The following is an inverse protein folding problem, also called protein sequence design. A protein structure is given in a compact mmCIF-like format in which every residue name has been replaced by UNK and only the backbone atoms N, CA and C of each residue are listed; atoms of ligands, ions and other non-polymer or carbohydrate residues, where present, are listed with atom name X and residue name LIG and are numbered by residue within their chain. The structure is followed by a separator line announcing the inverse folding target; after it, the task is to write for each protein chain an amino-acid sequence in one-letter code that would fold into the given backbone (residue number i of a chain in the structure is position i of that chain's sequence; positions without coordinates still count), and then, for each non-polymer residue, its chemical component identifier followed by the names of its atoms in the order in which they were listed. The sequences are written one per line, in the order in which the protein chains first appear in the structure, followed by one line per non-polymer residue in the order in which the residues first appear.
data_IF_954746849673
#
_entry.id   IF_954746849673
#
_cell.length_a   1.000
_cell.length_b   1.000
_cell.length_c   1.000
_cell.angle_alpha   90.00
_cell.angle_beta   90.00
_cell.angle_gamma   90.00
#
_symmetry.space_group_name_H-M   'P 1'
#
loop_
_entity.id
_entity.type
_entity.pdbx_description
1 polymer ?
#
# COMPACT_ATOMS: atom_id res chain seq x y z
N UNK A 1 -93.16 -8.69 -101.48
CA UNK A 1 -92.99 -7.78 -100.39
C UNK A 1 -91.85 -7.99 -99.27
N UNK A 2 -90.85 -7.33 -98.95
CA UNK A 2 -89.93 -7.30 -98.04
C UNK A 2 -89.25 -8.25 -96.68
N UNK A 3 -88.57 -8.18 -96.02
CA UNK A 3 -87.19 -7.56 -96.43
C UNK A 3 -86.66 -8.29 -95.36
N UNK A 4 -85.15 -8.39 -95.37
CA UNK A 4 -83.94 -8.15 -94.27
C UNK A 4 -84.29 -8.21 -92.76
N UNK A 5 -83.01 -9.77 -92.75
CA UNK A 5 -82.43 -9.38 -91.02
C UNK A 5 -81.33 -10.36 -91.50
N UNK A 6 -80.32 -10.22 -91.58
CA UNK A 6 -78.45 -10.67 -91.69
C UNK A 6 -78.48 -10.50 -89.89
N UNK A 7 -77.51 -11.26 -89.47
CA UNK A 7 -76.45 -11.23 -88.42
C UNK A 7 -77.06 -10.82 -87.00
N UNK A 8 -76.99 -12.28 -86.08
CA UNK A 8 -77.22 -11.92 -84.72
C UNK A 8 -76.73 -13.38 -84.06
N UNK A 9 -77.16 -14.17 -85.00
CA UNK A 9 -77.71 -15.68 -84.18
C UNK A 9 -75.99 -16.40 -83.95
N UNK A 10 -74.87 -16.35 -84.57
CA UNK A 10 -73.64 -16.51 -84.36
C UNK A 10 -72.88 -16.37 -83.53
N UNK A 11 -73.24 -14.57 -82.94
CA UNK A 11 -72.20 -14.05 -81.79
C UNK A 11 -72.70 -14.40 -80.60
N UNK A 12 -73.78 -14.55 -80.25
CA UNK A 12 -74.12 -14.54 -78.64
C UNK A 12 -73.37 -16.26 -77.90
N UNK A 13 -73.73 -17.33 -79.14
CA UNK A 13 -73.11 -18.43 -78.59
C UNK A 13 -72.08 -18.58 -78.35
N UNK A 14 -70.85 -17.55 -78.88
CA UNK A 14 -69.58 -17.81 -78.59
C UNK A 14 -68.99 -16.84 -77.23
N UNK A 15 -69.82 -15.96 -76.90
CA UNK A 15 -69.51 -14.93 -75.86
C UNK A 15 -70.25 -16.21 -74.94
N UNK A 16 -71.19 -16.64 -74.81
CA UNK A 16 -71.27 -17.63 -73.53
C UNK A 16 -70.57 -18.35 -72.72
N UNK A 17 -69.82 -18.84 -73.81
CA UNK A 17 -68.93 -20.38 -73.39
C UNK A 17 -67.62 -19.33 -73.27
N UNK A 18 -67.05 -18.64 -73.49
CA UNK A 18 -65.96 -17.65 -73.48
C UNK A 18 -66.20 -17.46 -71.83
N UNK A 19 -67.35 -16.75 -71.89
CA UNK A 19 -67.72 -16.16 -69.89
C UNK A 19 -67.52 -17.60 -69.58
N UNK A 20 -67.90 -18.85 -69.24
CA UNK A 20 -67.85 -19.53 -68.85
C UNK A 20 -66.79 -20.61 -68.25
N UNK A 21 -66.17 -20.35 -69.04
CA UNK A 21 -64.86 -20.79 -69.46
C UNK A 21 -63.75 -20.13 -68.56
N UNK A 22 -64.12 -19.02 -68.35
CA UNK A 22 -63.40 -17.89 -68.20
C UNK A 22 -63.26 -17.55 -66.36
N UNK A 23 -64.68 -17.92 -65.65
CA UNK A 23 -65.27 -17.86 -64.19
C UNK A 23 -64.56 -19.50 -64.26
N UNK A 24 -64.89 -20.33 -64.86
CA UNK A 24 -64.23 -21.69 -64.81
C UNK A 24 -63.00 -21.73 -64.14
N UNK A 25 -61.96 -21.06 -64.96
CA UNK A 25 -60.63 -20.63 -64.89
C UNK A 25 -60.24 -19.88 -63.61
N UNK A 26 -61.17 -18.87 -63.55
CA UNK A 26 -60.90 -17.83 -62.25
C UNK A 26 -61.16 -18.79 -60.63
N UNK A 27 -61.80 -19.40 -60.75
CA UNK A 27 -62.06 -19.90 -59.56
C UNK A 27 -61.23 -21.72 -59.37
N UNK A 28 -60.39 -21.74 -60.85
CA UNK A 28 -59.52 -22.67 -60.52
C UNK A 28 -58.18 -21.77 -59.90
N UNK A 29 -57.78 -20.89 -60.50
CA UNK A 29 -56.69 -20.40 -59.72
C UNK A 29 -56.44 -19.88 -58.56
N UNK A 30 -58.04 -19.43 -58.15
CA UNK A 30 -58.79 -19.47 -56.46
C UNK A 30 -58.57 -20.69 -56.13
N UNK A 31 -59.12 -21.63 -56.07
CA UNK A 31 -58.85 -22.92 -55.66
C UNK A 31 -57.54 -22.84 -55.68
N UNK A 32 -56.45 -22.90 -56.36
CA UNK A 32 -55.19 -23.46 -56.66
C UNK A 32 -54.46 -22.30 -55.21
N UNK A 33 -54.51 -21.18 -55.09
CA UNK A 33 -54.01 -19.70 -54.34
C UNK A 33 -54.66 -20.09 -53.00
N UNK A 34 -56.07 -20.74 -53.16
CA UNK A 34 -56.83 -20.96 -51.37
C UNK A 34 -55.40 -22.35 -51.09
N UNK A 35 -55.53 -22.82 -52.21
CA UNK A 35 -54.95 -24.19 -51.85
C UNK A 35 -52.95 -24.35 -51.64
N UNK A 36 -52.61 -23.25 -51.70
CA UNK A 36 -50.94 -22.74 -51.85
C UNK A 36 -50.83 -22.26 -50.55
N UNK A 37 -52.12 -21.36 -50.16
CA UNK A 37 -52.36 -20.27 -48.69
C UNK A 37 -52.56 -21.66 -47.87
N UNK A 38 -53.27 -22.40 -47.45
CA UNK A 38 -53.50 -23.43 -46.70
C UNK A 38 -51.88 -24.15 -46.37
N UNK A 39 -51.37 -24.75 -47.83
CA UNK A 39 -50.10 -25.33 -47.64
C UNK A 39 -48.98 -24.21 -46.94
N UNK A 40 -48.80 -23.17 -46.95
CA UNK A 40 -47.99 -22.67 -46.43
C UNK A 40 -48.41 -22.27 -44.99
N UNK A 41 -49.89 -22.22 -44.09
CA UNK A 41 -50.28 -22.07 -43.02
C UNK A 41 -49.86 -23.40 -42.55
N UNK A 42 -50.15 -24.56 -42.79
CA UNK A 42 -49.82 -25.98 -42.29
C UNK A 42 -48.15 -25.82 -41.64
N UNK A 43 -47.38 -25.19 -42.87
CA UNK A 43 -45.66 -25.51 -43.59
C UNK A 43 -45.26 -24.69 -42.23
N UNK A 44 -46.03 -23.32 -41.52
CA UNK A 44 -45.70 -22.31 -40.61
C UNK A 44 -46.12 -23.25 -39.13
N UNK A 45 -46.67 -23.64 -39.48
CA UNK A 45 -47.45 -24.42 -38.12
C UNK A 45 -47.17 -25.84 -37.90
N UNK A 46 -45.87 -26.39 -38.70
CA UNK A 46 -45.41 -27.04 -38.67
C UNK A 46 -43.49 -27.22 -38.15
N UNK A 47 -43.07 -26.03 -39.01
CA UNK A 47 -41.97 -25.37 -38.64
C UNK A 47 -41.89 -24.73 -36.81
N UNK A 48 -42.93 -24.09 -36.47
CA UNK A 48 -43.36 -23.19 -35.48
C UNK A 48 -42.89 -24.77 -33.69
N UNK A 49 -43.80 -25.66 -34.24
CA UNK A 49 -43.72 -26.86 -33.64
C UNK A 49 -42.53 -27.22 -33.84
N UNK A 50 -41.74 -27.52 -34.74
CA UNK A 50 -40.59 -27.78 -34.50
C UNK A 50 -39.02 -26.87 -33.95
N UNK A 51 -39.64 -25.95 -34.27
CA UNK A 51 -38.55 -24.78 -33.32
C UNK A 51 -38.83 -24.60 -31.67
N UNK A 52 -40.55 -25.12 -31.48
CA UNK A 52 -41.20 -25.14 -30.16
C UNK A 52 -40.55 -26.58 -29.45
N UNK A 53 -40.18 -27.23 -29.84
CA UNK A 53 -39.31 -28.95 -29.53
C UNK A 53 -38.24 -28.92 -29.47
N UNK A 54 -37.29 -28.45 -30.58
CA UNK A 54 -36.14 -28.36 -30.96
C UNK A 54 -35.49 -27.42 -28.77
N UNK A 55 -36.61 -26.25 -29.19
CA UNK A 55 -36.52 -25.33 -27.82
C UNK A 55 -36.43 -26.09 -26.46
N UNK A 56 -37.39 -26.78 -26.30
CA UNK A 56 -37.70 -27.54 -25.45
C UNK A 56 -36.35 -28.75 -24.74
N UNK A 57 -36.15 -29.09 -25.45
CA UNK A 57 -34.95 -29.93 -25.98
C UNK A 57 -33.63 -29.84 -25.47
N UNK A 58 -33.24 -28.63 -26.04
CA UNK A 58 -32.34 -27.53 -25.64
C UNK A 58 -32.31 -26.68 -24.47
N UNK A 59 -33.72 -26.14 -23.92
CA UNK A 59 -33.77 -26.49 -22.51
C UNK A 59 -33.79 -27.49 -21.33
N UNK A 60 -34.70 -28.38 -21.42
CA UNK A 60 -33.58 -30.02 -20.67
C UNK A 60 -32.17 -30.13 -20.79
N UNK A 61 -31.60 -30.07 -22.06
CA UNK A 61 -30.11 -30.69 -21.57
C UNK A 61 -29.71 -29.34 -21.31
N UNK A 62 -30.01 -28.32 -21.17
CA UNK A 62 -29.45 -27.29 -20.17
C UNK A 62 -29.66 -27.31 -18.58
N UNK A 63 -30.75 -27.90 -18.27
CA UNK A 63 -31.12 -28.54 -16.48
C UNK A 63 -29.87 -29.86 -16.42
N UNK A 64 -29.70 -30.63 -17.58
CA UNK A 64 -28.92 -31.80 -17.18
C UNK A 64 -27.16 -31.36 -17.50
N UNK A 65 -27.19 -29.69 -17.54
CA UNK A 65 -25.75 -29.49 -17.71
C UNK A 65 -24.91 -29.40 -18.69
N UNK A 66 -25.33 -29.29 -20.34
CA UNK A 66 -24.73 -29.56 -21.10
C UNK A 66 -25.38 -28.07 -21.81
N UNK A 67 -24.35 -27.26 -22.48
CA UNK A 67 -24.47 -25.75 -23.03
C UNK A 67 -23.94 -26.07 -24.37
N UNK A 68 -24.66 -24.93 -24.85
CA UNK A 68 -23.98 -24.66 -26.41
C UNK A 68 -22.48 -23.81 -25.72
N UNK A 69 -21.71 -24.06 -26.98
CA UNK A 69 -20.61 -23.02 -26.83
C UNK A 69 -20.80 -21.20 -26.62
N UNK A 70 -22.20 -21.02 -27.45
CA UNK A 70 -22.43 -19.70 -27.24
C UNK A 70 -23.09 -19.57 -25.50
N UNK A 71 -23.87 -20.20 -24.93
CA UNK A 71 -23.92 -20.06 -23.83
C UNK A 71 -23.37 -20.62 -22.95
N UNK A 72 -22.54 -21.26 -22.96
CA UNK A 72 -21.09 -21.27 -22.03
C UNK A 72 -20.53 -20.20 -22.18
N UNK A 73 -19.95 -19.47 -23.27
CA UNK A 73 -19.21 -18.22 -23.10
C UNK A 73 -20.09 -16.85 -22.64
N UNK A 74 -21.49 -16.99 -22.58
CA UNK A 74 -22.25 -15.74 -21.73
C UNK A 74 -22.41 -16.38 -20.26
N UNK A 75 -22.61 -17.67 -20.07
CA UNK A 75 -22.07 -17.67 -18.61
C UNK A 75 -21.05 -17.17 -17.99
N UNK A 76 -19.63 -17.62 -18.23
CA UNK A 76 -18.32 -17.24 -18.11
C UNK A 76 -18.17 -15.87 -18.08
N UNK A 77 -19.39 -14.87 -19.15
CA UNK A 77 -19.02 -13.48 -18.90
C UNK A 77 -19.91 -12.90 -18.10
N UNK A 78 -21.31 -13.58 -17.51
CA UNK A 78 -21.93 -13.30 -16.36
C UNK A 78 -21.18 -13.93 -15.40
N UNK A 79 -20.88 -14.69 -15.40
CA UNK A 79 -19.77 -15.12 -13.78
C UNK A 79 -18.65 -14.05 -13.36
N UNK A 80 -18.43 -13.81 -14.43
CA UNK A 80 -16.93 -12.44 -14.40
C UNK A 80 -17.53 -11.48 -13.82
N UNK A 81 -18.88 -10.98 -14.49
CA UNK A 81 -19.19 -9.84 -14.52
C UNK A 81 -19.82 -9.40 -12.53
N UNK A 82 -20.55 -11.02 -12.50
CA UNK A 82 -21.30 -10.85 -10.84
C UNK A 82 -19.97 -11.14 -10.04
N UNK A 83 -18.38 -12.15 -10.05
CA UNK A 83 -17.41 -11.82 -9.32
C UNK A 83 -17.01 -10.72 -8.92
N UNK A 84 -16.94 -9.92 -10.21
CA UNK A 84 -16.43 -8.48 -10.05
C UNK A 84 -17.30 -7.59 -9.40
N UNK A 85 -18.04 -7.62 -9.52
CA UNK A 85 -19.33 -6.67 -8.72
C UNK A 85 -19.20 -7.27 -7.44
N UNK A 86 -19.24 -8.49 -7.37
CA UNK A 86 -19.10 -9.05 -5.70
C UNK A 86 -17.81 -8.61 -5.16
N UNK A 87 -16.25 -8.74 -5.59
CA UNK A 87 -15.26 -8.58 -5.15
C UNK A 87 -15.35 -6.83 -4.84
N UNK A 88 -15.84 -5.98 -5.76
CA UNK A 88 -15.83 -4.57 -5.37
C UNK A 88 -16.72 -3.89 -4.22
N UNK A 89 -18.19 -5.13 -4.03
CA UNK A 89 -18.75 -4.28 -2.82
C UNK A 89 -17.84 -5.26 -1.72
N UNK A 90 -17.44 -6.48 -1.99
CA UNK A 90 -16.35 -6.43 -0.61
C UNK A 90 -15.60 -5.63 -0.34
N UNK A 91 -14.65 -5.14 -1.26
CA UNK A 91 -13.88 -3.94 -0.78
C UNK A 91 -14.11 -2.96 -0.31
N UNK A 92 -15.21 -2.51 -0.83
CA UNK A 92 -16.50 -1.11 -0.56
C UNK A 92 -16.99 -0.99 1.10
N UNK A 93 -17.23 -2.46 1.55
CA UNK A 93 -17.99 -2.90 2.93
C UNK A 93 -16.83 -3.21 3.37
N UNK A 94 -15.61 -3.47 2.82
CA UNK A 94 -14.70 -3.75 4.43
C UNK A 94 -13.57 -1.98 4.60
N UNK A 95 -13.69 -1.31 3.28
CA UNK A 95 -13.43 0.00 3.64
C UNK A 95 -14.42 0.62 4.27
N UNK A 96 -15.48 0.78 4.30
CA UNK A 96 -16.54 1.58 5.13
C UNK A 96 -16.40 0.95 6.50
N UNK A 97 -16.60 -0.35 6.92
CA UNK A 97 -16.56 -0.72 8.20
C UNK A 97 -15.39 -0.40 8.95
N UNK A 98 -14.29 -0.12 7.93
CA UNK A 98 -12.70 0.21 9.00
C UNK A 98 -12.86 1.70 9.41
N UNK A 99 -13.45 2.42 8.26
CA UNK A 99 -13.52 3.63 8.53
C UNK A 99 -14.85 4.19 9.68
N UNK A 100 -15.98 3.09 9.84
CA UNK A 100 -16.61 3.30 10.58
C UNK A 100 -16.28 3.25 12.12
N UNK A 101 -15.36 1.96 11.94
CA UNK A 101 -14.77 1.87 13.25
C UNK A 101 -13.66 2.84 14.00
N UNK A 102 -13.86 3.74 12.77
CA UNK A 102 -13.16 5.17 13.35
C UNK A 102 -11.06 4.71 12.44
N UNK A 103 -10.51 3.41 12.39
CA UNK A 103 -9.38 3.27 11.75
C UNK A 103 -8.93 4.55 10.92
N UNK A 104 -8.03 4.80 10.96
CA UNK A 104 -7.23 6.52 10.16
C UNK A 104 -7.03 5.92 8.52
N UNK A 105 -7.52 7.13 7.72
CA UNK A 105 -7.52 6.76 6.59
C UNK A 105 -6.60 6.01 5.79
N UNK A 106 -5.35 6.32 6.30
CA UNK A 106 -3.66 5.82 5.55
C UNK A 106 -3.64 4.36 6.45
N UNK A 107 -4.31 4.14 7.70
CA UNK A 107 -4.47 2.94 7.77
C UNK A 107 -5.06 1.83 6.80
N UNK A 108 -6.63 2.37 6.89
CA UNK A 108 -7.30 1.57 5.77
C UNK A 108 -6.41 1.29 4.25
N UNK A 109 -6.26 2.82 3.88
CA UNK A 109 -5.70 2.18 2.52
C UNK A 109 -4.48 1.08 2.40
N UNK A 110 -3.35 0.99 3.57
CA UNK A 110 -2.51 -0.15 4.06
C UNK A 110 -2.98 -1.11 3.70
N UNK A 111 -4.06 -1.26 4.61
CA UNK A 111 -4.77 -2.85 4.48
C UNK A 111 -5.29 -3.01 2.39
N UNK A 112 -5.35 -2.67 1.91
CA UNK A 112 -5.84 -2.63 0.82
C UNK A 112 -4.52 -3.57 -0.13
N UNK A 113 -3.18 -2.78 0.38
CA UNK A 113 -1.75 -3.33 -0.59
C UNK A 113 -1.01 -3.98 0.43
N UNK A 114 -1.41 -5.22 0.99
CA UNK A 114 -0.12 -5.81 1.70
C UNK A 114 1.15 -5.93 1.36
N UNK A 115 1.27 -5.89 -0.06
CA UNK A 115 3.07 -6.15 -0.98
C UNK A 115 3.55 -4.73 -1.08
N UNK A 116 2.64 -3.87 -0.61
CA UNK A 116 3.68 -2.27 -0.63
C UNK A 116 3.50 -1.62 0.54
N UNK A 117 4.49 -0.98 0.71
CA UNK A 117 4.27 0.36 2.18
C UNK A 117 3.48 1.26 0.96
N UNK A 118 2.54 2.37 1.93
CA UNK A 118 1.80 3.07 1.37
C UNK A 118 2.75 4.21 2.13
N UNK A 119 2.60 5.54 1.72
CA UNK A 119 3.26 6.55 2.59
C UNK A 119 2.37 7.80 2.02
N UNK A 120 2.03 8.60 3.38
CA UNK A 120 1.20 9.68 3.27
C UNK A 120 2.33 10.55 3.08
N UNK A 121 2.49 11.59 2.36
CA UNK A 121 2.78 12.93 2.45
C UNK A 121 2.52 13.53 1.03
N UNK A 122 2.50 15.23 1.67
CA UNK A 122 1.71 16.20 1.16
C UNK A 122 0.85 15.87 0.29
N UNK A 123 -0.24 15.38 1.14
CA UNK A 123 -1.11 15.65 0.68
C UNK A 123 -1.69 14.52 -0.58
N UNK A 124 -0.82 13.36 -0.78
CA UNK A 124 -1.36 12.66 -1.19
C UNK A 124 -0.66 10.74 -0.89
N UNK A 125 -0.60 10.05 -1.58
CA UNK A 125 -0.42 8.55 -1.41
C UNK A 125 0.44 8.36 -2.32
N UNK A 126 1.69 7.61 -1.94
CA UNK A 126 2.63 7.27 -2.54
C UNK A 126 3.01 5.03 -2.07
N UNK A 127 3.16 4.98 -3.29
CA UNK A 127 3.62 2.83 -3.05
C UNK A 127 4.67 2.24 -3.44
N UNK A 128 5.32 2.25 -2.52
CA UNK A 128 6.17 1.09 -3.01
C UNK A 128 6.56 -0.28 -2.80
N UNK A 129 6.98 -0.99 -3.39
CA UNK A 129 6.62 -2.63 -3.36
C UNK A 129 7.64 -2.61 -2.19
N UNK A 130 7.34 -4.07 -0.85
CA UNK A 130 7.80 -5.01 -0.47
C UNK A 130 8.81 -5.74 -1.56
N UNK A 131 10.10 -5.29 -0.88
CA UNK A 131 11.04 -6.32 -1.06
C UNK A 131 12.17 -7.29 -0.17
N UNK A 132 11.57 -8.79 -1.09
CA UNK A 132 12.59 -9.48 -0.44
C UNK A 132 13.60 -9.19 -0.43
N UNK A 133 14.55 -8.88 -1.06
CA UNK A 133 15.91 -8.83 -0.88
C UNK A 133 16.49 -8.09 0.33
N UNK A 134 15.68 -7.26 0.81
CA UNK A 134 15.96 -6.34 2.32
C UNK A 134 15.18 -7.49 3.44
N UNK A 135 16.53 -8.42 4.18
CA UNK A 135 16.02 -8.46 5.27
C UNK A 135 14.67 -7.87 6.31
N UNK A 136 13.96 -8.99 6.43
CA UNK A 136 12.49 -8.29 7.10
C UNK A 136 12.90 -8.56 8.52
N UNK A 137 11.72 -8.06 9.35
CA UNK A 137 12.28 -8.41 10.75
C UNK A 137 11.35 -9.47 11.32
N UNK A 138 10.73 -10.14 10.77
CA UNK A 138 10.42 -11.51 11.30
C UNK A 138 9.41 -11.26 12.26
N UNK A 139 9.07 -10.59 13.17
CA UNK A 139 8.10 -9.94 14.36
C UNK A 139 6.77 -9.90 13.74
N UNK A 140 6.08 -10.83 14.32
CA UNK A 140 4.56 -10.64 14.28
C UNK A 140 4.01 -9.72 15.23
N UNK A 141 2.43 -9.49 14.80
CA UNK A 141 1.95 -7.98 14.94
C UNK A 141 1.30 -8.28 16.15
N UNK A 142 1.77 -8.72 16.96
CA UNK A 142 1.19 -9.57 18.69
C UNK A 142 2.27 -9.82 19.74
N UNK A 143 3.87 -9.39 18.87
CA UNK A 143 5.12 -9.90 19.84
C UNK A 143 5.64 -9.03 20.61
N UNK A 144 4.94 -7.63 20.39
CA UNK A 144 5.45 -6.64 21.34
C UNK A 144 4.00 -6.22 22.21
N UNK A 145 4.37 -6.23 23.55
CA UNK A 145 3.28 -4.95 24.37
C UNK A 145 3.99 -4.67 25.05
N UNK A 146 2.90 -3.28 25.88
CA UNK A 146 3.33 -2.22 26.48
C UNK A 146 2.96 -2.72 28.08
N UNK A 147 4.45 -2.47 28.29
CA UNK A 147 4.10 -3.27 29.93
C UNK A 147 4.39 -1.65 30.70
N UNK A 148 4.01 -2.09 32.13
CA UNK A 148 3.07 -0.89 33.32
C UNK A 148 4.42 0.37 32.92
N UNK A 149 5.86 -0.24 32.83
CA UNK A 149 6.94 1.29 32.85
C UNK A 149 6.41 1.86 31.64
N UNK A 150 5.68 1.47 30.34
CA UNK A 150 5.65 2.48 29.26
C UNK A 150 6.82 2.10 28.26
N UNK A 151 7.15 0.90 28.27
CA UNK A 151 8.57 0.11 27.25
C UNK A 151 7.92 -0.36 26.69
N UNK A 152 7.70 -1.27 25.49
CA UNK A 152 8.01 -2.26 24.76
C UNK A 152 8.40 -3.41 25.28
N UNK A 153 7.60 -4.66 25.48
CA UNK A 153 8.47 -5.54 25.99
C UNK A 153 7.43 -7.00 24.91
N UNK A 154 8.90 -7.83 24.96
CA UNK A 154 8.59 -8.69 23.52
C UNK A 154 8.32 -10.11 24.43
N UNK A 155 7.35 -10.18 23.79
CA UNK A 155 6.72 -11.62 24.46
C UNK A 155 6.56 -12.40 23.12
N UNK A 156 7.23 -12.74 22.35
CA UNK A 156 6.64 -13.68 21.10
C UNK A 156 7.83 -14.98 21.44
N UNK A 157 7.92 -16.10 20.99
CA UNK A 157 8.08 -17.17 20.63
C UNK A 157 9.63 -17.42 20.41
N UNK A 158 10.16 -16.52 20.46
CA UNK A 158 11.98 -16.77 20.05
C UNK A 158 12.98 -15.89 20.87
N UNK A 159 13.33 -17.42 21.91
CA UNK A 159 13.94 -16.62 23.22
C UNK A 159 15.39 -16.22 22.94
N UNK A 160 15.68 -16.33 21.91
CA UNK A 160 16.73 -15.77 21.40
C UNK A 160 16.96 -14.07 21.26
N UNK A 161 15.43 -13.43 21.15
CA UNK A 161 15.55 -11.79 21.44
C UNK A 161 15.60 -11.27 22.74
N UNK A 162 16.22 -10.64 22.94
CA UNK A 162 16.74 -9.89 23.99
C UNK A 162 16.37 -8.10 23.97
N UNK A 163 15.24 -8.04 24.15
CA UNK A 163 15.27 -6.40 24.05
C UNK A 163 15.74 -5.43 25.16
N UNK A 164 16.83 -4.46 25.10
CA UNK A 164 17.29 -3.44 26.22
C UNK A 164 15.86 -2.22 26.16
N UNK A 165 15.88 -1.56 26.96
CA UNK A 165 15.55 0.01 27.16
C UNK A 165 15.86 1.07 26.84
N UNK A 166 15.57 1.68 26.18
CA UNK A 166 16.76 3.10 25.98
C UNK A 166 15.72 4.41 25.90
N UNK A 167 16.09 5.50 25.68
CA UNK A 167 15.95 6.62 25.00
C UNK A 167 16.95 7.32 24.28
N UNK A 168 16.29 8.38 23.64
CA UNK A 168 17.09 9.50 23.00
C UNK A 168 16.98 10.56 23.59
N UNK A 169 17.94 11.45 23.66
CA UNK A 169 18.24 12.90 24.45
C UNK A 169 18.92 13.90 23.91
N UNK A 170 18.41 15.00 23.77
CA UNK A 170 19.08 16.40 23.48
C UNK A 170 18.72 17.89 24.66
N UNK A 171 19.34 18.74 24.25
CA UNK A 171 18.59 19.95 24.76
C UNK A 171 17.42 20.00 25.72
N UNK A 172 15.80 19.32 24.40
CA UNK A 172 15.69 19.38 24.75
C UNK A 172 14.24 18.90 26.25
N UNK A 173 15.01 18.14 26.74
CA UNK A 173 15.17 17.22 27.65
C UNK A 173 15.75 17.95 29.52
N UNK A 174 16.96 19.23 28.85
CA UNK A 174 16.54 20.02 30.07
C UNK A 174 17.68 19.27 31.24
N UNK A 175 17.63 19.46 32.23
CA UNK A 175 18.93 18.41 33.14
C UNK A 175 18.19 17.27 33.50
N UNK A 176 19.26 16.49 33.80
CA UNK A 176 18.83 14.90 33.93
C UNK A 176 19.53 14.44 34.70
N UNK A 177 18.48 13.65 35.78
CA UNK A 177 19.08 12.78 36.50
C UNK A 177 19.47 11.39 36.49
N UNK A 178 20.38 11.18 36.07
CA UNK A 178 20.99 10.16 35.30
C UNK A 178 21.19 9.00 35.99
N UNK A 179 20.96 9.05 37.52
CA UNK A 179 21.25 8.10 38.31
C UNK A 179 19.36 7.55 38.35
N UNK A 180 18.78 8.79 38.62
CA UNK A 180 17.15 7.96 38.73
C UNK A 180 17.08 7.23 37.61
N UNK A 181 17.22 7.95 36.18
CA UNK A 181 17.11 7.21 35.24
C UNK A 181 17.57 5.51 34.79
N UNK A 182 18.89 5.45 35.29
CA UNK A 182 19.49 4.01 35.60
C UNK A 182 18.74 2.69 36.44
N UNK A 183 18.03 3.71 38.12
CA UNK A 183 17.13 3.38 38.63
C UNK A 183 16.01 2.92 37.63
N UNK A 184 15.62 3.61 36.87
CA UNK A 184 14.71 3.18 36.02
C UNK A 184 14.24 1.38 35.12
N UNK A 185 15.90 1.10 35.01
CA UNK A 185 15.92 0.11 34.27
C UNK A 185 16.69 0.30 32.80
N UNK A 186 16.64 1.69 32.83
CA UNK A 186 17.46 2.16 31.38
C UNK A 186 18.48 1.31 30.83
N UNK A 187 18.88 0.83 30.10
CA UNK A 187 20.16 0.28 29.38
C UNK A 187 21.12 1.15 28.54
N UNK A 188 20.31 1.57 27.71
CA UNK A 188 21.18 2.97 26.78
C UNK A 188 20.23 4.04 26.32
N UNK A 189 21.62 5.07 26.33
CA UNK A 189 20.98 6.12 25.39
C UNK A 189 21.54 7.03 24.18
N UNK A 190 20.75 7.86 23.42
CA UNK A 190 21.47 8.11 22.25
C UNK A 190 21.29 9.38 22.61
N UNK A 191 22.39 10.23 22.54
CA UNK A 191 22.83 11.34 22.79
C UNK A 191 22.72 12.40 21.64
N UNK A 192 21.70 14.14 21.07
CA UNK A 192 22.53 14.32 20.26
C UNK A 192 23.49 15.01 20.69
N UNK A 193 24.75 14.73 19.45
CA UNK A 193 25.92 15.86 19.90
C UNK A 193 25.62 17.15 19.15
N UNK A 194 24.73 17.15 18.42
CA UNK A 194 24.42 18.73 17.16
C UNK A 194 23.21 18.70 16.44
N UNK A 195 23.44 19.22 15.89
CA UNK A 195 22.49 19.29 14.43
C UNK A 195 22.78 20.43 13.35
N UNK A 196 22.68 20.55 12.02
CA UNK A 196 22.73 21.14 10.81
C UNK A 196 21.22 21.96 10.78
N UNK A 197 21.22 23.41 10.76
CA UNK A 197 19.96 24.16 10.81
C UNK A 197 19.36 24.01 9.57
N UNK A 198 18.29 24.04 9.42
CA UNK A 198 17.58 23.42 8.02
C UNK A 198 17.30 24.78 6.99
N UNK A 199 17.75 25.78 6.98
CA UNK A 199 18.05 27.43 6.52
C UNK A 199 18.96 27.83 5.43
N UNK A 200 19.83 27.76 6.50
CA UNK A 200 21.60 28.22 6.38
C UNK A 200 22.21 27.75 6.54
N UNK A 201 22.15 26.15 6.77
CA UNK A 201 22.89 24.99 6.81
C UNK A 201 23.90 25.32 7.75
N UNK A 202 24.34 25.87 8.97
CA UNK A 202 24.90 25.91 9.74
C UNK A 202 24.78 24.71 11.16
N UNK A 203 26.42 24.22 11.46
CA UNK A 203 26.04 23.10 12.42
C UNK A 203 26.38 24.37 13.61
N UNK A 204 25.52 23.33 14.56
CA UNK A 204 25.52 24.09 15.71
C UNK A 204 25.59 22.40 16.56
N UNK A 205 26.26 22.78 17.95
CA UNK A 205 26.42 21.30 18.95
C UNK A 205 25.53 21.27 19.73
N UNK A 206 24.98 20.55 20.57
CA UNK A 206 23.48 20.26 21.09
C UNK A 206 24.50 20.73 22.65
N UNK A 207 23.89 22.09 23.48
CA UNK A 207 24.11 22.52 24.79
C UNK A 207 24.15 21.69 25.71
N UNK A 208 23.60 20.83 26.10
CA UNK A 208 23.30 19.70 26.81
C UNK A 208 24.41 18.35 26.61
N UNK A 209 24.94 18.03 25.39
CA UNK A 209 25.64 16.81 24.97
C UNK A 209 26.24 16.67 26.10
N UNK A 210 27.76 17.60 26.50
CA UNK A 210 28.89 16.88 27.22
C UNK A 210 28.12 16.61 28.68
N UNK A 211 26.89 17.00 29.34
CA UNK A 211 26.28 16.97 30.60
C UNK A 211 25.82 15.69 30.78
N UNK A 212 25.26 15.09 29.45
CA UNK A 212 24.32 14.08 29.19
C UNK A 212 25.11 12.62 28.77
N UNK A 213 26.35 12.75 28.06
CA UNK A 213 27.11 11.98 27.87
C UNK A 213 28.20 11.59 29.15
N UNK A 214 28.46 12.58 29.87
CA UNK A 214 29.27 12.20 31.20
C UNK A 214 27.92 11.61 32.05
N UNK A 215 26.96 12.27 32.11
CA UNK A 215 26.06 11.45 33.39
C UNK A 215 25.83 10.40 33.27
N UNK A 216 25.24 9.85 31.45
CA UNK A 216 24.85 8.47 31.29
C UNK A 216 26.00 7.48 31.48
N UNK A 217 26.91 8.53 31.04
CA UNK A 217 28.08 6.89 31.38
C UNK A 217 28.66 7.09 32.80
N UNK A 218 28.71 7.98 33.65
CA UNK A 218 29.60 7.92 35.06
C UNK A 218 28.25 6.74 35.67
N UNK A 219 26.72 6.72 34.98
CA UNK A 219 25.60 6.09 36.06
C UNK A 219 25.15 4.89 35.29
N UNK A 220 26.73 4.13 34.30
CA UNK A 220 26.66 2.94 34.03
C UNK A 220 25.42 2.51 32.73
N UNK A 221 25.33 3.92 32.05
CA UNK A 221 23.71 3.42 30.74
C UNK A 221 24.90 3.78 29.90
N UNK A 222 25.16 2.98 28.79
CA UNK A 222 25.38 2.80 27.53
C UNK A 222 25.10 3.40 26.53
N UNK A 223 26.20 4.26 26.06
CA UNK A 223 25.69 5.66 24.99
C UNK A 223 26.71 5.27 23.74
N UNK A 224 25.03 5.91 22.49
CA UNK A 224 25.54 5.98 21.18
C UNK A 224 24.90 7.32 21.27
N UNK A 225 25.54 8.14 19.94
CA UNK A 225 25.19 9.59 19.81
C UNK A 225 24.41 9.57 18.10
N UNK A 226 24.00 10.58 18.34
CA UNK A 226 22.96 10.91 16.60
C UNK A 226 23.01 12.41 16.76
N UNK A 227 23.13 12.88 15.29
CA UNK A 227 23.26 14.52 14.94
C UNK A 227 22.02 14.59 13.74
N UNK A 228 21.12 15.54 13.78
CA UNK A 228 20.24 15.79 12.77
C UNK A 228 21.01 16.48 12.13
N UNK A 229 20.48 15.60 10.61
CA UNK A 229 21.24 16.00 9.72
C UNK A 229 20.69 17.24 8.66
N UNK A 230 21.09 18.27 8.19
CA UNK A 230 19.83 18.90 6.95
C UNK A 230 21.42 18.77 6.23
N UNK A 231 22.48 18.11 5.83
CA UNK A 231 22.94 18.32 4.93
C UNK A 231 22.97 17.88 2.99
N UNK A 232 22.95 19.07 2.51
CA UNK A 232 22.52 18.70 0.64
C UNK A 232 23.76 18.33 -0.10
N UNK A 233 24.87 17.23 0.04
CA UNK A 233 25.97 16.72 -0.21
C UNK A 233 26.85 16.13 0.59
N UNK A 234 28.03 15.71 0.13
CA UNK A 234 29.16 14.64 0.93
C UNK A 234 29.86 15.36 1.62
N UNK A 235 30.43 16.95 1.12
CA UNK A 235 31.03 17.80 1.89
C UNK A 235 30.39 17.93 2.85
N UNK A 236 29.18 18.21 3.25
CA UNK A 236 28.36 18.83 4.29
C UNK A 236 28.27 17.41 5.58
N UNK A 237 28.10 16.88 4.45
CA UNK A 237 27.92 15.71 5.66
C UNK A 237 29.17 15.18 6.46
N UNK A 238 30.46 14.76 5.56
CA UNK A 238 31.89 15.30 6.10
C UNK A 238 32.14 16.10 7.48
N UNK A 239 31.40 17.32 6.75
CA UNK A 239 31.74 18.04 8.06
C UNK A 239 31.10 17.73 9.45
N UNK A 240 29.49 17.43 9.20
CA UNK A 240 28.79 16.77 10.61
C UNK A 240 29.38 15.33 10.76
N UNK A 241 30.11 14.69 10.28
CA UNK A 241 30.29 13.62 11.06
C UNK A 241 31.93 13.96 11.58
N UNK A 242 32.87 14.12 11.45
CA UNK A 242 33.81 14.97 11.70
C UNK A 242 33.66 15.97 13.04
N UNK A 243 32.75 16.39 13.17
CA UNK A 243 32.30 17.54 14.59
C UNK A 243 31.63 15.94 15.58
N UNK A 244 31.31 15.11 15.37
CA UNK A 244 30.92 13.57 15.95
C UNK A 244 32.02 13.14 16.86
N UNK A 245 32.74 12.81 15.71
CA UNK A 245 34.34 12.47 15.68
C UNK A 245 35.28 12.95 16.72
N UNK A 246 35.42 14.31 16.54
CA UNK A 246 35.97 15.25 17.47
C UNK A 246 35.58 15.27 18.74
N UNK A 247 34.02 15.37 19.18
CA UNK A 247 33.39 15.39 20.17
C UNK A 247 33.27 14.19 21.09
N UNK A 248 33.22 13.09 20.63
CA UNK A 248 32.94 11.42 21.06
C UNK A 248 34.52 11.33 21.78
N UNK A 249 35.96 11.67 20.91
CA UNK A 249 37.01 11.24 21.32
C UNK A 249 37.13 11.00 22.75
N UNK A 250 36.78 11.78 23.56
CA UNK A 250 37.11 11.66 25.32
C UNK A 250 36.21 10.52 25.85
N UNK A 251 35.54 9.73 24.83
CA UNK A 251 34.11 8.97 25.97
C UNK A 251 34.38 7.23 24.96
N UNK A 252 33.73 6.72 25.84
CA UNK A 252 33.62 5.37 25.27
C UNK A 252 31.96 5.02 25.00
N UNK A 253 31.83 5.39 23.86
CA UNK A 253 30.66 4.96 22.74
C UNK A 253 30.65 3.93 22.53
N UNK A 254 29.59 3.06 23.14
CA UNK A 254 29.58 1.55 22.67
C UNK A 254 28.15 1.46 21.84
N UNK A 255 27.39 2.12 22.16
CA UNK A 255 26.22 2.09 21.13
C UNK A 255 26.56 3.30 19.77
N UNK A 256 26.13 2.66 18.39
CA UNK A 256 26.12 3.45 17.38
C UNK A 256 25.88 5.17 17.09
N UNK A 257 27.17 5.45 16.12
CA UNK A 257 26.60 6.21 15.94
C UNK A 257 26.01 6.86 14.48
N UNK A 258 25.19 7.59 15.05
CA UNK A 258 23.66 8.02 14.22
C UNK A 258 23.78 9.13 13.20
N UNK A 259 23.18 9.12 11.85
CA UNK A 259 22.35 10.26 11.24
C UNK A 259 21.24 10.34 11.45
N UNK A 260 20.67 11.54 11.61
CA UNK A 260 19.32 11.32 11.67
C UNK A 260 19.08 12.27 10.44
N UNK A 261 18.07 11.73 10.07
CA UNK A 261 17.56 11.89 8.52
C UNK A 261 15.63 11.88 8.38
N UNK A 262 15.54 12.95 8.71
CA UNK A 262 13.93 13.27 8.35
C UNK A 262 13.53 14.74 7.48
N UNK A 263 12.94 14.78 7.48
CA UNK A 263 11.85 15.62 6.61
C UNK A 263 11.91 16.89 7.38
N UNK A 264 12.16 18.03 7.60
CA UNK A 264 11.88 19.10 8.03
C UNK A 264 11.05 19.74 8.16
N UNK A 265 10.32 20.37 9.15
CA UNK A 265 9.09 20.99 9.02
C UNK A 265 9.04 22.51 8.76
N UNK A 266 9.82 23.07 7.81
CA UNK A 266 10.03 23.96 7.05
C UNK A 266 9.71 23.88 5.79
N UNK A 267 8.80 24.28 4.84
CA UNK A 267 8.60 24.58 3.45
C UNK A 267 10.01 25.42 2.69
N UNK A 268 10.83 26.07 3.49
CA UNK A 268 11.96 26.37 2.67
C UNK A 268 13.42 25.66 3.49
N UNK A 269 12.84 24.52 4.34
CA UNK A 269 13.92 23.36 4.09
C UNK A 269 14.97 22.98 3.21
N UNK A 270 16.56 23.74 3.08
CA UNK A 270 17.14 23.12 2.60
C UNK A 270 17.27 21.69 1.69
N UNK A 271 16.58 20.52 1.99
CA UNK A 271 17.34 19.53 1.92
C UNK A 271 15.51 18.89 1.16
N UNK A 272 14.33 20.08 0.98
CA UNK A 272 12.97 19.66 0.46
C UNK A 272 13.57 19.37 -0.97
N UNK A 273 14.53 20.05 -1.58
CA UNK A 273 14.94 19.76 -3.29
C UNK A 273 15.42 18.61 -3.54
N UNK A 274 16.19 17.71 -2.43
CA UNK A 274 16.87 16.79 -2.45
C UNK A 274 15.96 15.36 -3.20
N UNK A 275 16.59 14.89 -3.88
CA UNK A 275 16.69 13.82 -4.76
C UNK A 275 17.00 12.71 -3.98
N UNK A 276 16.53 11.36 -3.55
CA UNK A 276 16.40 10.48 -3.28
C UNK A 276 18.57 9.88 -3.23
N UNK A 277 18.63 9.56 -4.25
CA UNK A 277 20.33 9.61 -4.44
C UNK A 277 21.28 10.62 -3.91
N UNK A 278 20.77 12.02 -3.71
CA UNK A 278 21.26 13.13 -2.99
C UNK A 278 21.44 13.00 -1.37
N UNK A 279 20.37 12.18 -0.99
CA UNK A 279 20.22 11.66 0.80
C UNK A 279 20.80 10.25 0.66
N UNK A 280 21.02 9.42 0.10
CA UNK A 280 21.81 8.37 0.26
C UNK A 280 23.40 8.61 -0.15
N UNK A 281 23.97 9.65 -0.80
CA UNK A 281 24.93 10.30 -0.86
C UNK A 281 25.60 10.46 0.57
N UNK A 282 24.45 11.68 0.77
CA UNK A 282 24.85 11.91 2.52
C UNK A 282 24.92 10.66 3.60
N UNK A 283 23.93 9.85 3.39
CA UNK A 283 23.64 8.93 4.56
C UNK A 283 25.28 8.07 4.24
N UNK A 284 25.55 7.18 2.77
CA UNK A 284 26.61 6.27 2.82
C UNK A 284 27.80 7.28 3.36
N UNK A 285 27.95 8.68 2.58
CA UNK A 285 29.22 9.40 3.52
C UNK A 285 29.49 9.54 5.14
N UNK A 286 28.18 9.71 5.40
CA UNK A 286 28.46 9.62 6.95
C UNK A 286 28.84 8.23 7.36
N UNK A 287 28.09 7.14 6.85
CA UNK A 287 28.16 6.15 7.99
C UNK A 287 29.04 5.24 7.12
N UNK A 288 30.55 5.58 5.98
CA UNK A 288 30.88 4.68 5.70
C UNK A 288 32.00 5.28 6.63
N UNK A 289 32.48 7.02 7.14
CA UNK A 289 33.06 7.91 7.85
C UNK A 289 33.50 7.55 9.02
N UNK A 290 32.11 7.07 9.98
CA UNK A 290 31.88 6.32 10.81
C UNK A 290 32.49 4.83 11.25
N UNK A 291 32.07 4.08 9.85
CA UNK A 291 32.75 2.46 9.83
C UNK A 291 34.21 2.95 10.15
N UNK A 292 34.76 3.71 8.97
CA UNK A 292 35.97 4.43 8.95
C UNK A 292 37.08 4.44 10.42
N UNK A 293 36.24 5.02 11.07
CA UNK A 293 36.85 5.64 12.25
C UNK A 293 37.00 4.29 13.74
N UNK A 294 36.50 3.27 13.16
CA UNK A 294 36.21 2.06 13.65
C UNK A 294 34.43 1.88 14.65
N UNK A 295 33.86 2.66 14.41
CA UNK A 295 32.75 3.13 15.43
C UNK A 295 31.87 2.40 14.19
N UNK A 296 30.25 1.88 15.05
CA UNK A 296 29.09 1.19 14.56
C UNK A 296 28.70 2.30 14.14
N UNK A 297 27.87 2.52 12.15
CA UNK A 297 27.18 3.21 11.65
C UNK A 297 26.00 2.70 11.64
N UNK A 298 24.58 3.72 11.56
CA UNK A 298 23.56 3.73 11.99
C UNK A 298 23.03 5.02 10.96
N UNK A 299 21.44 4.61 10.91
CA UNK A 299 20.75 5.82 10.37
C UNK A 299 19.46 5.51 10.94
N UNK A 300 19.20 6.70 11.43
CA UNK A 300 17.88 6.90 12.10
C UNK A 300 16.40 7.73 10.82
N UNK A 301 15.54 7.36 11.16
CA UNK A 301 14.27 7.55 10.23
C UNK A 301 12.77 6.87 10.63
N UNK A 302 12.28 7.65 9.81
CA UNK A 302 10.67 7.02 9.88
C UNK A 302 10.26 6.43 8.62
N UNK A 303 9.36 5.48 8.30
CA UNK A 303 9.02 5.31 7.19
C UNK A 303 8.88 6.12 5.59
N UNK A 304 8.91 6.93 6.17
CA UNK A 304 9.05 8.23 5.25
C UNK A 304 10.40 7.90 4.69
N UNK A 305 11.60 8.20 5.28
CA UNK A 305 12.71 8.64 5.47
C UNK A 305 13.20 7.16 4.61
N UNK A 306 13.03 5.98 4.66
CA UNK A 306 13.28 4.97 4.36
C UNK A 306 12.34 4.89 2.84
N UNK A 307 11.89 5.49 1.94
CA UNK A 307 11.24 5.19 1.20
C UNK A 307 11.20 6.69 0.45
N UNK A 308 10.43 7.57 0.88
CA UNK A 308 11.04 8.76 -0.21
C UNK A 308 12.05 9.85 -0.37
N UNK A 309 12.71 9.92 1.28
CA UNK A 309 13.73 10.00 1.29
C UNK A 309 15.38 9.28 0.77
N UNK A 310 15.39 7.90 1.02
CA UNK A 310 16.29 7.07 0.55
C UNK A 310 15.23 5.67 0.20
N UNK A 311 15.78 5.12 -0.77
CA UNK A 311 15.44 3.99 -1.09
C UNK A 311 16.16 2.90 0.30
N UNK A 312 15.34 1.97 1.05
CA UNK A 312 15.71 1.21 2.14
C UNK A 312 16.87 0.12 1.43
N UNK A 313 16.91 -0.16 0.19
CA UNK A 313 17.54 -1.38 -0.14
C UNK A 313 18.96 -0.55 -0.76
N UNK A 314 18.60 0.92 -0.50
CA UNK A 314 20.47 1.42 -0.94
C UNK A 314 21.13 1.63 0.59
N UNK A 315 20.44 1.37 1.43
CA UNK A 315 21.33 1.63 2.95
C UNK A 315 21.10 0.65 3.32
N UNK A 316 20.60 -0.54 3.27
CA UNK A 316 20.17 -2.48 3.87
C UNK A 316 21.80 -2.17 4.70
N UNK A 317 23.19 -2.02 4.21
CA UNK A 317 23.95 -2.26 4.83
C UNK A 317 24.71 -1.38 6.09
N UNK A 318 23.42 -0.84 6.92
CA UNK A 318 23.90 0.24 7.93
C UNK A 318 23.22 -0.45 8.68
N UNK A 319 23.55 0.02 10.13
CA UNK A 319 22.30 0.18 11.24
C UNK A 319 21.03 0.59 11.05
N UNK A 320 19.75 0.56 11.63
CA UNK A 320 18.89 0.86 11.36
C UNK A 320 17.90 1.39 12.44
N UNK A 321 17.42 2.52 12.92
CA UNK A 321 16.95 3.06 14.34
C UNK A 321 15.74 3.38 13.24
N UNK A 322 14.66 2.76 13.69
CA UNK A 322 13.20 3.35 12.47
C UNK A 322 12.54 4.34 13.73
N UNK A 323 11.98 4.84 13.56
CA UNK A 323 10.82 5.60 14.03
C UNK A 323 9.24 5.04 13.98
N UNK A 324 8.47 4.79 14.72
CA UNK A 324 6.84 4.72 14.35
C UNK A 324 6.02 4.10 15.41
N UNK A 325 5.28 5.25 15.83
CA UNK A 325 4.30 5.50 17.12
C UNK A 325 3.27 4.52 16.73
N UNK A 326 3.25 3.38 15.70
CA UNK A 326 1.71 2.75 15.68
C UNK A 326 1.77 1.47 16.33
N UNK A 327 0.66 0.74 16.40
CA UNK A 327 0.80 -0.78 16.61
C UNK A 327 -0.26 -1.15 15.95
N UNK A 328 0.12 -2.41 15.14
CA UNK A 328 1.08 -3.23 15.16
C UNK A 328 2.23 -2.27 14.41
N UNK A 329 3.57 -2.97 14.59
CA UNK A 329 4.40 -1.98 13.49
C UNK A 329 4.14 -2.25 12.30
N UNK A 330 4.60 -0.94 11.46
CA UNK A 330 3.88 -1.16 10.07
C UNK A 330 5.30 -1.54 9.35
N UNK A 331 7.19 -0.51 9.42
CA UNK A 331 7.91 -0.98 9.05
C UNK A 331 8.05 -2.51 8.51
N UNK A 332 8.37 -3.03 7.33
CA UNK A 332 8.31 -4.38 7.41
C UNK A 332 10.20 -5.05 7.67
N UNK A 333 10.97 -3.82 7.06
CA UNK A 333 12.55 -4.53 7.00
C UNK A 333 13.50 -4.59 8.50
N UNK A 334 14.08 -5.17 8.24
CA UNK A 334 15.15 -5.58 10.32
C UNK A 334 15.14 -3.71 10.37
N UNK A 335 15.50 -3.70 11.57
CA UNK A 335 15.88 -2.59 12.39
C UNK A 335 16.42 -2.90 13.64
N UNK A 336 17.48 -2.12 14.38
CA UNK A 336 18.18 -2.99 15.64
C UNK A 336 17.72 -1.86 16.38
N UNK A 337 17.21 -0.64 16.47
CA UNK A 337 16.51 -0.08 17.00
C UNK A 337 15.28 0.60 16.60
N UNK A 338 14.15 0.06 17.70
CA UNK A 338 12.71 1.04 17.52
C UNK A 338 12.40 2.08 18.27
N UNK A 339 12.08 3.43 17.95
CA UNK A 339 11.99 4.36 18.28
C UNK A 339 10.46 4.13 18.20
N UNK A 340 9.54 3.60 19.36
CA UNK A 340 8.18 3.70 19.42
C UNK A 340 6.89 4.54 20.23
N UNK A 341 7.78 5.58 20.65
CA UNK A 341 6.70 6.95 21.08
C UNK A 341 7.73 7.66 21.25
N UNK A 342 6.95 9.31 21.54
CA UNK A 342 7.90 10.51 21.93
C UNK A 342 7.11 11.22 22.79
N UNK A 343 6.37 10.31 23.48
CA UNK A 343 5.99 11.27 24.35
C UNK A 343 5.54 10.22 25.57
N UNK A 344 6.89 9.41 25.79
CA UNK A 344 7.12 8.57 26.91
C UNK A 344 7.33 9.52 28.43
N UNK A 345 7.35 8.69 29.24
CA UNK A 345 8.04 9.21 30.70
C UNK A 345 8.57 8.57 31.63
N UNK A 346 9.97 9.12 31.58
CA UNK A 346 10.88 8.44 32.75
C UNK A 346 11.39 9.35 33.71
N UNK A 347 11.54 8.68 35.21
CA UNK A 347 11.75 9.45 36.16
C UNK A 347 13.06 9.59 36.08
N UNK A 348 13.41 11.28 36.66
CA UNK A 348 14.56 11.60 36.52
C UNK A 348 15.14 12.37 34.62
N UNK A 349 13.62 12.19 34.26
CA UNK A 349 13.66 13.49 32.95
C UNK A 349 12.48 14.12 33.51
N UNK A 350 12.79 15.70 33.06
CA UNK A 350 11.11 16.29 33.04
C UNK A 350 10.65 16.72 31.65
N UNK A 351 9.13 16.43 31.98
CA UNK A 351 8.50 16.01 30.34
C UNK A 351 8.54 14.90 29.44
N UNK A 352 8.31 15.18 28.19
CA UNK A 352 8.13 14.01 27.26
C UNK A 352 9.52 13.25 27.11
N UNK A 353 10.08 12.32 26.78
CA UNK A 353 10.91 11.23 26.78
C UNK A 353 10.62 10.72 25.54
N UNK A 354 11.43 10.36 24.35
CA UNK A 354 11.46 9.77 23.25
C UNK A 354 11.88 8.21 23.93
N UNK A 355 11.43 6.94 23.45
CA UNK A 355 11.61 5.97 24.33
C UNK A 355 11.57 4.51 22.97
N UNK A 356 12.79 4.11 23.47
CA UNK A 356 13.53 3.29 22.42
C UNK A 356 13.73 1.37 22.67
N UNK A 357 13.28 0.62 22.00
CA UNK A 357 14.14 -0.62 22.14
C UNK A 357 15.21 -0.74 21.50
N UNK A 358 15.95 -1.60 21.67
CA UNK A 358 17.09 -1.76 20.77
C UNK A 358 17.27 -3.85 21.18
N UNK A 359 17.11 -4.47 20.07
CA UNK A 359 17.50 -5.68 19.90
C UNK A 359 18.50 -6.45 18.99
N UNK A 360 19.18 -5.45 19.33
CA UNK A 360 20.74 -6.04 18.76
C UNK A 360 21.79 -5.66 19.83
N UNK A 361 22.75 -6.59 20.06
CA UNK A 361 24.22 -6.67 20.97
C UNK A 361 24.90 -5.85 20.18
N UNK A 362 25.63 -5.11 21.04
CA UNK A 362 27.27 -4.27 20.35
C UNK A 362 28.13 -4.82 21.69
#
# INVERSE_FOLDING_TARGET
MKNTSQDTRERIGVRNTHNIISIIFLSLVALLALSFSVMLLIKNASLKREEEAVRSELEALNEEGYYTVTEADRLIEDAKAQTRLETTNSIKATIQSKLEAGEGTTTTIRSLFPDQMVVASSGRYYFFPILDTIAHHGFGEEDFVVGDDGFLEYVGSDESIHVKKGVDVSRFQGNIDWKTVKEQGIDFAFIRVGLRGTTEGKILTDDCFEDNIKGATENGIDVGVYFYSQAVNEKEALEEVQLILDMIEPYDVKYPVVIDIETADSDSARTNDLTSDEYEVVAKTFCDTVRSAGYKPMIYGNVKSFTLLMDAQDVDDYGIWIAYYGSPLYYPYHFDVLQFTSSGTVKGIDGNVDLDICITDY
#
